data_IF_566031324498
#
_entry.id   IF_566031324498
#
_cell.length_a   1.000
_cell.length_b   1.000
_cell.length_c   1.000
_cell.angle_alpha   90.00
_cell.angle_beta   90.00
_cell.angle_gamma   90.00
#
_symmetry.space_group_name_H-M   'P 1'
#
loop_
_entity.id
_entity.type
_entity.pdbx_description
1 polymer ?
#
# COMPACT_ATOMS: atom_id res chain seq x y z
N UNK A 1 -23.04 -3.08 -7.18
CA UNK A 1 -21.54 -4.02 -6.92
C UNK A 1 -20.59 -4.30 -7.92
N UNK A 2 -19.48 -3.95 -7.79
CA UNK A 2 -18.67 -4.20 -8.70
C UNK A 2 -16.97 -4.91 -8.18
N UNK A 3 -16.26 -5.30 -8.83
CA UNK A 3 -14.96 -5.63 -8.87
C UNK A 3 -13.82 -4.81 -9.73
N UNK A 4 -13.10 -4.18 -8.76
CA UNK A 4 -11.68 -3.16 -9.63
C UNK A 4 -10.98 -4.23 -10.58
N UNK A 5 -10.28 -3.57 -11.77
CA UNK A 5 -9.32 -4.28 -12.55
C UNK A 5 -8.25 -3.28 -12.08
N UNK A 6 -7.45 -3.78 -11.95
CA UNK A 6 -5.87 -3.18 -11.28
C UNK A 6 -4.46 -4.60 -12.43
N UNK A 7 -3.37 -3.87 -12.59
CA UNK A 7 -2.33 -4.63 -12.39
C UNK A 7 -1.15 -4.57 -12.04
N UNK A 8 0.17 -4.91 -11.46
CA UNK A 8 1.01 -5.04 -10.36
C UNK A 8 2.04 -5.46 -10.92
N UNK A 9 3.36 -5.19 -10.57
CA UNK A 9 4.48 -5.43 -10.24
C UNK A 9 4.62 -6.35 -8.51
N UNK A 10 4.83 -7.76 -9.18
CA UNK A 10 5.02 -8.79 -8.06
C UNK A 10 5.98 -9.04 -7.30
N UNK A 11 6.89 -8.91 -6.48
CA UNK A 11 8.08 -8.98 -6.48
C UNK A 11 9.13 -8.65 -7.07
N UNK A 12 8.76 -7.34 -7.97
CA UNK A 12 9.59 -6.63 -9.20
C UNK A 12 9.43 -7.60 -10.51
N UNK A 13 8.70 -7.97 -10.51
CA UNK A 13 8.29 -8.74 -11.91
C UNK A 13 6.71 -8.03 -12.54
N UNK A 14 6.53 -7.52 -13.84
CA UNK A 14 4.76 -6.87 -13.79
C UNK A 14 4.09 -8.60 -14.32
N UNK A 15 2.95 -8.30 -13.44
CA UNK A 15 2.02 -9.91 -13.02
C UNK A 15 1.10 -9.65 -14.27
N UNK A 16 1.16 -8.15 -15.21
CA UNK A 16 -0.37 -8.12 -15.75
C UNK A 16 -1.50 -8.12 -15.38
N UNK A 17 -2.58 -8.56 -15.81
CA UNK A 17 -4.05 -8.49 -15.47
C UNK A 17 -4.17 -9.18 -13.78
N UNK A 18 -4.35 -7.94 -12.76
CA UNK A 18 -4.84 -8.75 -11.21
C UNK A 18 -6.91 -8.34 -11.26
N UNK A 19 -6.83 -7.60 -10.36
CA UNK A 19 -7.62 -7.30 -9.52
C UNK A 19 -8.36 -7.46 -7.97
N UNK A 20 -9.62 -7.41 -7.82
CA UNK A 20 -10.03 -7.59 -7.24
C UNK A 20 -10.81 -8.90 -6.94
N UNK A 21 -9.59 -10.26 -6.83
CA UNK A 21 -9.93 -11.34 -6.95
C UNK A 21 -10.65 -12.20 -6.02
N UNK A 22 -11.11 -11.39 -4.75
CA UNK A 22 -11.87 -12.10 -3.59
C UNK A 22 -12.04 -11.09 -2.90
N UNK A 23 -12.45 -9.49 -3.19
CA UNK A 23 -12.89 -8.54 -3.03
C UNK A 23 -14.08 -7.63 -4.15
N UNK A 24 -15.33 -7.34 -3.27
CA UNK A 24 -16.58 -6.96 -3.93
C UNK A 24 -16.42 -5.63 -3.68
N UNK A 25 -16.54 -4.20 -4.32
CA UNK A 25 -16.81 -3.06 -4.04
C UNK A 25 -18.66 -2.98 -3.81
N UNK A 26 -19.31 -2.54 -2.88
CA UNK A 26 -20.59 -2.18 -2.72
C UNK A 26 -21.15 -0.95 -3.16
N UNK A 27 -20.20 0.15 -2.77
CA UNK A 27 -20.75 1.49 -3.20
C UNK A 27 -19.86 2.29 -2.04
N UNK A 28 -20.28 3.58 -2.23
CA UNK A 28 -19.76 4.72 -1.15
C UNK A 28 -20.78 5.57 -0.99
N UNK A 29 -20.50 6.01 0.65
CA UNK A 29 -21.21 6.65 1.48
C UNK A 29 -20.54 7.95 1.83
N UNK A 30 -21.52 8.79 1.93
CA UNK A 30 -20.90 9.72 2.66
C UNK A 30 -21.18 9.94 4.02
N UNK A 31 -19.65 10.51 4.75
CA UNK A 31 -19.55 10.35 6.30
C UNK A 31 -20.24 11.78 6.77
N UNK A 32 -20.74 11.67 8.22
CA UNK A 32 -21.65 12.88 8.76
C UNK A 32 -20.68 14.46 8.39
N UNK A 33 -19.77 14.66 7.73
CA UNK A 33 -19.10 15.41 7.78
C UNK A 33 -18.81 15.32 6.14
N UNK A 34 -19.57 15.11 5.23
CA UNK A 34 -19.64 14.68 4.03
C UNK A 34 -18.11 13.93 3.50
N UNK A 35 -17.31 13.27 4.04
CA UNK A 35 -16.17 12.40 3.58
C UNK A 35 -16.73 11.41 3.15
N UNK A 36 -16.15 10.81 1.63
CA UNK A 36 -16.64 10.13 0.73
C UNK A 36 -15.60 8.66 1.82
N UNK A 37 -16.63 7.45 1.62
CA UNK A 37 -16.43 6.13 2.17
C UNK A 37 -16.36 5.26 1.05
N UNK A 38 -15.38 4.55 0.17
CA UNK A 38 -15.58 3.69 -0.53
C UNK A 38 -16.01 2.02 0.20
N UNK A 39 -16.82 1.03 0.60
CA UNK A 39 -17.59 0.27 1.47
C UNK A 39 -16.87 -1.13 -0.03
N UNK A 40 -16.22 -2.16 0.48
CA UNK A 40 -15.33 -3.23 0.36
C UNK A 40 -15.79 -4.51 1.07
N UNK A 41 -16.70 -5.65 0.30
CA UNK A 41 -16.24 -6.98 1.06
C UNK A 41 -15.67 -7.93 0.51
N UNK A 42 -14.75 -8.27 1.54
CA UNK A 42 -12.81 -9.50 1.28
C UNK A 42 -13.41 -10.84 1.56
N UNK A 43 -13.59 -12.09 1.03
CA UNK A 43 -14.11 -13.21 1.02
C UNK A 43 -15.28 -13.39 0.15
N UNK A 44 -15.79 -12.03 -0.56
CA UNK A 44 -17.52 -11.96 -0.72
C UNK A 44 -17.69 -13.65 -1.71
N UNK A 45 -16.81 -13.82 -2.49
CA UNK A 45 -16.70 -14.91 -3.45
C UNK A 45 -15.74 -14.76 -4.81
N UNK A 46 -16.15 -15.32 -5.60
CA UNK A 46 -15.92 -15.18 -7.36
C UNK A 46 -15.53 -14.17 -7.71
N UNK A 47 -15.17 -13.18 -8.46
CA UNK A 47 -15.15 -12.25 -9.60
C UNK A 47 -14.19 -12.73 -10.97
N UNK A 48 -14.51 -11.84 -12.19
CA UNK A 48 -13.96 -12.35 -13.01
C UNK A 48 -12.17 -11.95 -12.94
N UNK A 49 -11.56 -11.35 -11.67
CA UNK A 49 -10.50 -11.34 -11.84
C UNK A 49 -10.26 -12.04 -10.60
N UNK A 50 -10.71 -13.23 -10.10
CA UNK A 50 -10.19 -14.78 -8.95
C UNK A 50 -8.96 -15.24 -9.52
N UNK A 51 -8.90 -15.38 -11.09
CA UNK A 51 -7.73 -16.38 -11.34
C UNK A 51 -8.28 -17.35 -11.81
N UNK A 52 -7.49 -18.53 -10.99
CA UNK A 52 -7.46 -19.56 -10.22
C UNK A 52 -7.62 -19.66 -8.65
N UNK A 53 -8.19 -18.77 -7.93
CA UNK A 53 -8.10 -18.72 -6.60
C UNK A 53 -9.78 -18.80 -6.71
N UNK A 54 -10.68 -19.27 -5.29
CA UNK A 54 -11.76 -19.33 -4.89
C UNK A 54 -12.44 -18.31 -4.51
N UNK A 55 -11.68 -16.94 -4.83
CA UNK A 55 -12.65 -15.99 -4.17
C UNK A 55 -12.77 -15.69 -2.32
N UNK A 56 -12.38 -16.99 -2.24
CA UNK A 56 -13.04 -16.70 -0.40
C UNK A 56 -11.41 -16.61 0.54
N UNK A 57 -12.30 -15.90 1.60
CA UNK A 57 -10.59 -15.82 2.99
C UNK A 57 -11.62 -16.84 4.05
N UNK A 58 -10.55 -16.60 5.00
CA UNK A 58 -10.68 -17.81 6.12
C UNK A 58 -10.53 -16.78 7.16
N UNK A 59 -11.25 -17.25 7.85
CA UNK A 59 -11.14 -16.35 9.85
C UNK A 59 -9.87 -16.05 10.01
N UNK A 60 -9.02 -16.90 10.08
CA UNK A 60 -7.34 -16.33 10.49
C UNK A 60 -7.10 -14.94 9.96
N UNK A 61 -7.50 -15.17 8.84
CA UNK A 61 -6.47 -13.73 8.06
C UNK A 61 -7.75 -12.68 7.96
N UNK A 62 -9.08 -13.09 8.04
CA UNK A 62 -9.69 -11.91 7.97
C UNK A 62 -9.68 -11.01 9.76
N UNK A 63 -9.73 -11.96 10.76
CA UNK A 63 -9.53 -11.44 12.02
C UNK A 63 -7.98 -10.57 12.16
N UNK A 64 -6.92 -11.00 11.27
CA UNK A 64 -5.63 -10.31 11.39
C UNK A 64 -5.76 -8.98 10.37
N UNK A 65 -6.63 -9.19 9.36
CA UNK A 65 -6.43 -7.74 8.66
C UNK A 65 -7.42 -6.97 9.60
N UNK A 66 -8.78 -7.44 10.01
CA UNK A 66 -9.60 -6.16 11.12
C UNK A 66 -8.69 -5.86 12.28
N UNK A 67 -8.27 -6.70 12.88
CA UNK A 67 -6.95 -6.21 14.41
C UNK A 67 -6.14 -5.07 13.76
N UNK A 68 -5.65 -5.64 12.79
CA UNK A 68 -4.35 -4.62 12.51
C UNK A 68 -4.88 -3.69 11.32
N UNK A 69 -6.29 -3.33 11.01
CA UNK A 69 -6.55 -2.30 10.21
C UNK A 69 -6.82 -0.90 11.24
N UNK A 70 -7.32 -1.84 12.30
CA UNK A 70 -7.53 -0.53 13.98
C UNK A 70 -6.83 -0.20 14.09
N UNK A 71 -5.70 -1.35 14.68
CA UNK A 71 -4.14 -0.82 15.62
C UNK A 71 -3.47 -0.37 15.04
N UNK A 72 -3.80 -0.16 13.21
CA UNK A 72 -2.95 1.07 12.52
C UNK A 72 -3.77 2.45 12.89
N UNK A 73 -4.98 2.59 12.50
CA UNK A 73 -5.79 3.67 13.12
C UNK A 73 -5.28 3.96 14.13
N UNK A 74 -5.48 3.32 15.38
CA UNK A 74 -5.11 3.71 16.88
C UNK A 74 -3.91 4.72 16.59
N UNK A 75 -2.56 4.22 16.33
CA UNK A 75 -1.34 4.27 15.88
C UNK A 75 -1.11 5.41 15.38
N UNK A 76 -2.54 6.11 14.96
CA UNK A 76 -2.46 7.00 14.23
C UNK A 76 -1.17 7.02 12.73
N UNK A 77 -1.52 5.61 12.40
CA UNK A 77 -1.15 5.44 11.01
C UNK A 77 -2.39 5.35 9.76
N UNK A 78 -1.88 6.33 8.75
CA UNK A 78 -2.89 6.34 8.16
C UNK A 78 -3.11 4.59 7.24
N UNK A 79 -4.20 4.24 7.20
CA UNK A 79 -4.96 2.77 6.73
C UNK A 79 -6.20 2.60 6.04
N UNK A 80 -6.17 1.52 5.25
CA UNK A 80 -7.89 1.15 5.36
C UNK A 80 -8.38 0.39 6.61
N UNK A 81 -9.58 1.02 6.53
CA UNK A 81 -10.36 0.33 8.27
C UNK A 81 -11.35 -0.66 7.91
N UNK A 82 -11.70 -1.24 8.75
CA UNK A 82 -12.08 -2.67 8.93
C UNK A 82 -14.07 -2.47 9.93
N UNK A 83 -14.95 -2.65 9.28
CA UNK A 83 -16.03 -2.38 9.75
C UNK A 83 -16.38 -3.53 10.76
N UNK A 84 -16.71 -5.02 10.08
CA UNK A 84 -17.18 -6.25 10.14
C UNK A 84 -16.08 -7.39 9.60
N UNK A 85 -17.09 -8.65 10.20
CA UNK A 85 -16.62 -9.53 10.24
C UNK A 85 -17.27 -10.84 10.34
N UNK A 86 -17.74 -11.16 9.31
CA UNK A 86 -18.48 -12.25 8.90
C UNK A 86 -18.29 -13.59 9.02
N UNK A 87 -18.33 -14.86 10.10
CA UNK A 87 -18.08 -16.10 9.62
C UNK A 87 -19.21 -16.87 9.54
N UNK A 88 -18.97 -18.43 8.63
CA UNK A 88 -19.50 -19.35 7.55
C UNK A 88 -19.42 -20.43 8.15
N UNK A 89 -20.38 -21.18 8.46
CA UNK A 89 -20.43 -23.14 8.17
C UNK A 89 -19.52 -23.64 6.92
N UNK A 90 -19.63 -22.68 6.00
CA UNK A 90 -19.10 -22.73 4.71
C UNK A 90 -17.58 -22.91 4.61
N UNK A 91 -16.98 -23.88 4.00
CA UNK A 91 -15.46 -24.25 4.27
C UNK A 91 -14.22 -24.35 3.06
N UNK A 92 -13.46 -23.54 3.32
CA UNK A 92 -12.17 -23.96 2.19
C UNK A 92 -11.10 -24.43 2.77
N UNK A 93 -10.35 -25.44 1.53
CA UNK A 93 -9.10 -25.86 2.06
C UNK A 93 -7.98 -25.42 1.85
N UNK A 94 -7.11 -24.41 3.02
CA UNK A 94 -6.40 -23.73 2.62
C UNK A 94 -4.88 -24.95 3.49
N UNK A 95 -3.65 -24.45 2.85
CA UNK A 95 -2.24 -24.82 3.56
C UNK A 95 -2.26 -23.42 4.46
N UNK A 96 -2.32 -23.84 6.03
CA UNK A 96 -1.98 -22.56 6.90
C UNK A 96 -0.76 -22.28 7.19
N UNK A 97 0.17 -23.55 7.44
CA UNK A 97 1.60 -23.27 7.57
C UNK A 97 2.41 -23.17 6.04
N UNK A 98 1.93 -23.68 4.98
CA UNK A 98 2.66 -24.25 3.64
C UNK A 98 3.93 -24.91 3.37
N UNK A 99 3.00 -26.28 5.03
CA UNK A 99 3.42 -26.99 4.84
C UNK A 99 3.21 -28.44 3.98
N UNK A 100 2.68 -28.53 3.30
CA UNK A 100 1.70 -29.43 2.93
C UNK A 100 0.55 -29.92 3.41
N UNK A 101 -0.12 -29.62 4.71
CA UNK A 101 -1.28 -30.37 5.45
C UNK A 101 -1.90 -29.55 5.69
N UNK A 102 -2.48 -29.42 4.25
CA UNK A 102 -4.15 -28.50 3.85
C UNK A 102 -5.25 -28.72 5.02
N UNK A 103 -6.01 -27.78 5.51
CA UNK A 103 -6.87 -28.25 6.62
C UNK A 103 -8.23 -27.26 5.93
N UNK A 104 -9.58 -27.89 6.00
CA UNK A 104 -10.83 -26.87 5.82
C UNK A 104 -10.80 -25.78 7.46
N UNK A 105 -10.67 -24.40 6.46
CA UNK A 105 -10.89 -23.60 7.43
C UNK A 105 -11.84 -23.07 7.04
N UNK A 106 -13.25 -22.21 7.83
CA UNK A 106 -14.38 -21.62 8.10
C UNK A 106 -14.23 -20.40 6.80
N UNK A 107 -15.15 -20.23 5.84
CA UNK A 107 -15.20 -19.07 5.16
C UNK A 107 -15.59 -17.74 5.70
N UNK A 108 -14.93 -16.78 5.56
CA UNK A 108 -15.20 -15.57 6.24
C UNK A 108 -14.83 -14.38 5.50
N UNK A 109 -16.08 -13.08 5.72
CA UNK A 109 -15.82 -12.04 4.87
C UNK A 109 -15.58 -10.78 5.76
N UNK A 110 -14.54 -9.89 5.48
CA UNK A 110 -14.32 -8.97 6.45
C UNK A 110 -14.88 -7.68 5.27
N UNK A 111 -15.41 -6.42 6.10
CA UNK A 111 -16.44 -5.59 5.55
C UNK A 111 -14.95 -3.91 5.74
N UNK A 112 -14.36 -3.83 4.50
CA UNK A 112 -12.96 -3.11 4.38
C UNK A 112 -13.73 -1.43 3.95
N UNK A 113 -13.13 -0.27 4.74
CA UNK A 113 -13.67 0.98 4.62
C UNK A 113 -12.16 1.54 4.29
N UNK A 114 -12.31 2.32 2.98
CA UNK A 114 -11.84 3.07 2.92
C UNK A 114 -11.91 4.78 2.57
N UNK A 115 -10.82 5.60 2.06
CA UNK A 115 -11.49 6.95 1.31
C UNK A 115 -11.47 6.15 -0.03
N UNK A 116 -10.62 5.75 -0.61
CA UNK A 116 -10.25 5.23 -1.95
C UNK A 116 -9.63 3.37 -1.70
N UNK A 117 -9.93 2.54 -2.45
CA UNK A 117 -9.39 1.03 -3.02
C UNK A 117 -8.62 1.21 -4.28
N UNK A 118 -8.06 2.64 -4.57
CA UNK A 118 -7.09 3.01 -5.76
C UNK A 118 -5.76 2.93 -5.89
N UNK A 119 -5.13 2.23 -6.52
CA UNK A 119 -3.74 1.78 -6.19
C UNK A 119 -2.74 2.00 -6.63
N UNK A 120 -1.62 2.01 -6.73
CA UNK A 120 -0.83 2.49 -7.66
C UNK A 120 -0.71 1.71 -8.99
N UNK A 121 -1.32 0.23 -8.88
CA UNK A 121 -1.34 -1.04 -10.11
C UNK A 121 -2.40 -0.62 -10.74
N UNK A 122 -3.70 0.21 -10.03
CA UNK A 122 -4.65 0.78 -11.33
C UNK A 122 -4.18 1.40 -12.04
N UNK A 123 -3.42 2.34 -11.85
CA UNK A 123 -2.89 3.04 -12.98
C UNK A 123 -1.78 2.28 -13.90
N UNK A 124 -1.00 1.21 -13.72
CA UNK A 124 -0.76 0.17 -14.79
C UNK A 124 -1.53 -1.17 -15.47
N UNK A 125 -2.95 -0.91 -15.41
CA UNK A 125 -3.20 -1.48 -16.36
C UNK A 125 -3.07 -0.85 -17.74
N UNK A 126 -2.74 0.19 -17.73
CA UNK A 126 -2.43 1.24 -19.25
C UNK A 126 -1.40 0.44 -19.68
N UNK A 127 -0.36 0.01 -18.65
CA UNK A 127 0.97 -0.24 -19.09
C UNK A 127 1.19 -1.35 -20.57
N UNK A 128 2.52 -0.76 -21.45
CA UNK A 128 2.46 -1.66 -22.60
C UNK A 128 3.07 -2.78 -22.25
N UNK A 129 3.40 -3.89 -23.48
CA UNK A 129 4.26 -5.21 -22.83
C UNK A 129 5.45 -5.15 -22.10
N UNK A 130 5.56 -5.28 -21.07
CA UNK A 130 6.95 -5.63 -20.37
C UNK A 130 8.16 -6.70 -21.23
N UNK A 131 8.59 -5.68 -21.20
CA UNK A 131 10.35 -5.94 -21.79
C UNK A 131 11.28 -7.41 -21.16
N UNK A 132 10.60 -7.44 -19.83
CA UNK A 132 10.84 -9.01 -19.29
C UNK A 132 9.86 -9.82 -19.27
N UNK A 133 8.55 -9.86 -19.19
CA UNK A 133 7.81 -10.55 -18.70
C UNK A 133 6.68 -10.85 -20.13
N UNK A 134 6.77 -9.93 -20.99
CA UNK A 134 6.03 -9.74 -22.10
C UNK A 134 4.74 -9.67 -21.59
N UNK A 135 4.39 -9.52 -20.50
CA UNK A 135 3.07 -9.04 -20.19
C UNK A 135 2.31 -7.58 -20.45
N UNK A 136 1.17 -7.07 -20.63
CA UNK A 136 0.74 -6.40 -20.88
C UNK A 136 -0.67 -6.08 -19.85
N UNK A 137 -0.72 -4.24 -20.00
CA UNK A 137 -2.21 -4.70 -19.09
C UNK A 137 -3.18 -4.47 -20.15
N UNK A 138 -4.50 -4.94 -19.67
CA UNK A 138 -5.38 -4.69 -20.82
C UNK A 138 -6.14 -3.53 -21.42
N UNK A 139 -5.59 -2.37 -21.15
CA UNK A 139 -6.19 -1.30 -21.19
C UNK A 139 -4.86 -0.11 -22.12
N UNK A 140 -3.63 -0.47 -22.81
CA UNK A 140 -2.48 -0.14 -23.08
C UNK A 140 -2.98 0.99 -23.70
N UNK A 141 -4.06 0.69 -24.65
CA UNK A 141 -4.05 2.19 -25.77
C UNK A 141 -5.20 2.84 -25.54
N UNK A 142 -5.65 3.09 -24.18
CA UNK A 142 -6.84 3.89 -23.49
C UNK A 142 -6.25 4.99 -22.86
N UNK A 143 -5.54 5.89 -22.88
CA UNK A 143 -4.96 6.86 -22.23
C UNK A 143 -6.46 8.03 -22.71
N UNK A 144 -7.58 7.97 -23.02
CA UNK A 144 -8.59 8.57 -22.45
C UNK A 144 -9.26 7.83 -21.05
N UNK A 145 -9.45 7.23 -20.63
CA UNK A 145 -9.27 6.38 -19.28
C UNK A 145 -8.51 6.47 -18.04
N UNK A 146 -7.27 6.45 -18.85
CA UNK A 146 -6.09 6.75 -18.04
C UNK A 146 -6.08 8.44 -17.59
N UNK A 147 -6.54 9.06 -18.29
CA UNK A 147 -6.81 10.28 -17.92
C UNK A 147 -8.25 10.97 -17.23
N UNK A 148 -9.04 10.22 -17.47
CA UNK A 148 -10.17 10.58 -16.56
C UNK A 148 -10.07 9.90 -15.17
N UNK A 149 -9.22 8.95 -14.97
CA UNK A 149 -8.64 8.34 -13.82
C UNK A 149 -8.18 9.30 -12.79
N UNK A 150 -6.97 10.01 -13.32
CA UNK A 150 -6.12 10.93 -12.85
C UNK A 150 -6.76 12.09 -12.71
N UNK A 151 -7.63 12.59 -13.40
CA UNK A 151 -8.48 13.71 -13.40
C UNK A 151 -9.86 13.58 -12.15
N UNK A 152 -10.37 12.33 -12.02
CA UNK A 152 -10.95 11.92 -10.66
C UNK A 152 -10.08 11.84 -9.69
N UNK A 153 -9.55 11.26 -9.73
CA UNK A 153 -8.38 10.85 -8.58
C UNK A 153 -7.41 12.29 -7.60
N UNK A 154 -7.75 13.52 -8.82
CA UNK A 154 -6.74 14.54 -8.07
C UNK A 154 -8.17 15.26 -7.74
N UNK A 155 -9.12 15.58 -8.22
CA UNK A 155 -10.30 15.94 -7.93
C UNK A 155 -10.89 15.73 -6.64
N UNK A 156 -11.03 14.42 -6.58
CA UNK A 156 -12.15 13.64 -5.38
C UNK A 156 -11.07 13.71 -4.53
N UNK A 157 -9.36 13.46 -4.44
CA UNK A 157 -8.93 12.94 -2.83
C UNK A 157 -7.66 13.87 -2.82
N UNK A 158 -7.43 14.89 -3.78
CA UNK A 158 -6.58 16.26 -3.99
C UNK A 158 -7.17 17.68 -4.42
N UNK A 159 -8.08 17.77 -3.63
CA UNK A 159 -9.03 19.11 -4.32
C UNK A 159 -8.31 20.55 -4.28
N UNK A 160 -7.34 20.55 -3.08
CA UNK A 160 -6.36 21.68 -2.65
C UNK A 160 -5.25 21.69 -4.18
N UNK A 161 -4.76 20.51 -4.56
CA UNK A 161 -4.10 20.75 -5.94
C UNK A 161 -4.91 20.94 -7.09
N UNK A 162 -6.05 20.70 -7.76
CA UNK A 162 -7.01 20.48 -8.18
C UNK A 162 -7.44 22.18 -8.27
N UNK A 163 -7.32 22.78 -7.66
CA UNK A 163 -8.23 24.73 -7.14
C UNK A 163 -6.33 24.69 -7.62
N UNK A 164 -5.21 24.88 -7.58
CA UNK A 164 -4.20 25.71 -6.78
C UNK A 164 -3.26 25.49 -8.35
N UNK A 165 -3.84 24.78 -9.38
CA UNK A 165 -3.37 24.16 -10.61
C UNK A 165 -4.44 23.83 -11.72
N UNK A 166 -5.32 24.86 -11.45
CA UNK A 166 -6.63 24.34 -12.50
C UNK A 166 -6.53 24.53 -13.81
N UNK A 167 -5.29 25.39 -14.08
CA UNK A 167 -5.19 26.26 -15.74
C UNK A 167 -3.95 25.09 -16.04
N UNK A 168 -3.44 24.21 -15.37
CA UNK A 168 -1.93 23.11 -16.02
C UNK A 168 -2.18 21.92 -15.54
N UNK A 169 -2.30 21.09 -16.25
CA UNK A 169 -2.71 19.60 -16.29
C UNK A 169 -1.12 18.84 -15.83
N UNK A 170 -0.37 19.24 -16.20
CA UNK A 170 1.04 19.32 -16.45
C UNK A 170 1.74 19.27 -14.50
N UNK A 171 0.94 20.85 -13.97
CA UNK A 171 1.86 21.06 -12.75
C UNK A 171 1.06 20.58 -12.12
N UNK A 172 0.02 20.40 -11.96
CA UNK A 172 -1.39 19.57 -11.29
C UNK A 172 -0.56 18.38 -11.21
N UNK A 173 -0.70 17.66 -12.48
CA UNK A 173 0.01 16.18 -11.98
C UNK A 173 1.32 16.01 -11.35
N UNK A 174 1.99 16.70 -11.50
CA UNK A 174 3.20 16.70 -10.66
C UNK A 174 3.14 16.96 -9.12
N UNK A 175 2.73 17.97 -8.99
CA UNK A 175 1.97 18.66 -7.50
C UNK A 175 1.40 17.35 -7.14
N UNK A 176 0.49 16.81 -7.70
CA UNK A 176 -0.33 15.23 -7.09
C UNK A 176 0.73 14.30 -7.14
N UNK A 177 1.62 14.31 -7.61
CA UNK A 177 2.82 13.38 -7.87
C UNK A 177 3.35 13.23 -6.26
N UNK A 178 4.38 14.81 -6.04
CA UNK A 178 4.93 15.21 -5.11
C UNK A 178 3.73 14.70 -3.99
N UNK A 179 3.01 15.34 -3.86
CA UNK A 179 2.17 14.78 -2.73
C UNK A 179 2.14 13.27 -2.69
N UNK A 180 1.74 12.48 -3.56
CA UNK A 180 1.63 11.02 -3.78
C UNK A 180 3.31 10.67 -2.79
N UNK A 181 4.01 10.98 -3.13
CA UNK A 181 5.07 10.52 -3.19
C UNK A 181 5.78 10.98 -1.39
N UNK A 182 5.34 12.04 -0.94
CA UNK A 182 5.32 12.56 0.63
C UNK A 182 4.73 11.81 1.12
N UNK A 183 3.26 11.39 1.01
CA UNK A 183 2.49 10.57 1.69
C UNK A 183 3.11 9.20 1.97
N UNK A 184 3.64 8.77 0.68
CA UNK A 184 3.97 7.30 0.87
C UNK A 184 5.55 7.20 1.67
N UNK A 185 6.35 8.19 1.61
CA UNK A 185 7.67 8.56 2.41
C UNK A 185 7.41 8.46 4.23
N UNK A 186 6.20 9.20 4.22
CA UNK A 186 5.62 9.69 5.35
C UNK A 186 5.07 8.11 6.25
N UNK A 187 4.26 7.41 5.00
CA UNK A 187 3.44 6.15 5.82
C UNK A 187 4.94 5.18 6.10
N UNK A 188 5.74 4.71 5.40
CA UNK A 188 7.19 3.96 5.08
C UNK A 188 7.82 4.06 6.99
N UNK A 189 7.72 5.90 7.05
CA UNK A 189 8.38 6.17 7.96
C UNK A 189 7.64 5.75 9.16
N UNK A 190 6.38 5.41 9.41
CA UNK A 190 5.74 5.88 10.75
C UNK A 190 5.89 3.90 10.68
N UNK A 191 6.02 2.88 9.22
CA UNK A 191 6.20 1.63 9.69
C UNK A 191 7.33 1.59 10.24
N UNK A 192 8.35 2.11 10.33
CA UNK A 192 9.83 1.93 10.93
C UNK A 192 9.56 1.98 11.90
N UNK A 193 8.86 3.25 12.39
CA UNK A 193 9.06 3.82 13.88
C UNK A 193 8.16 2.98 14.96
N UNK A 194 7.07 2.32 14.35
CA UNK A 194 6.95 1.40 14.95
C UNK A 194 6.94 0.03 14.34
N UNK A 195 8.26 -0.29 13.97
CA UNK A 195 8.44 -2.27 13.77
C UNK A 195 7.55 -2.60 12.80
N UNK A 196 6.57 -2.61 12.46
CA UNK A 196 5.59 -3.15 11.10
C UNK A 196 6.40 -3.74 10.23
N UNK A 197 6.32 -4.57 9.47
CA UNK A 197 6.80 -5.23 8.39
C UNK A 197 5.46 -5.91 7.30
N UNK A 198 5.16 -5.22 6.43
CA UNK A 198 3.80 -4.96 5.86
C UNK A 198 3.75 -6.88 4.87
N UNK A 199 5.37 -6.81 4.21
CA UNK A 199 5.20 -8.12 3.64
C UNK A 199 5.34 -8.83 2.20
N UNK A 200 4.29 -7.91 1.78
CA UNK A 200 3.95 -7.42 0.59
C UNK A 200 3.58 -6.24 0.10
N UNK A 201 5.08 -5.84 -0.77
CA UNK A 201 5.12 -4.43 -1.23
C UNK A 201 5.05 -4.68 -2.46
N UNK A 202 4.04 -5.05 -3.53
CA UNK A 202 3.95 -4.88 -4.74
C UNK A 202 3.30 -3.48 -5.17
N UNK A 203 3.27 -2.99 -6.32
CA UNK A 203 2.60 -1.94 -6.59
C UNK A 203 0.89 -1.96 -6.51
N UNK A 204 0.41 -3.38 -6.59
CA UNK A 204 -0.98 -3.44 -6.25
C UNK A 204 -1.74 -3.15 -4.74
N UNK A 205 -0.51 -3.09 -3.91
CA UNK A 205 -0.70 -3.03 -2.67
C UNK A 205 0.08 -1.78 -2.19
N UNK A 206 0.24 -1.16 -2.96
CA UNK A 206 0.14 0.68 -2.73
C UNK A 206 -0.73 1.69 -3.04
N UNK A 207 -1.45 2.06 -2.10
CA UNK A 207 -2.46 3.03 -2.14
C UNK A 207 -2.46 4.25 -2.55
N UNK A 208 -3.07 4.85 -3.83
CA UNK A 208 -2.94 6.74 -4.36
C UNK A 208 -2.90 6.89 -3.23
N UNK A 209 -3.63 7.17 -2.16
CA UNK A 209 -3.88 8.30 -1.47
C UNK A 209 -2.63 7.91 0.56
N UNK A 210 -1.69 7.07 0.04
CA UNK A 210 -0.77 6.69 1.31
C UNK A 210 -1.69 6.11 2.42
N UNK A 211 -2.61 5.02 2.42
CA UNK A 211 -3.14 4.50 3.19
C UNK A 211 -2.36 2.82 2.95
N UNK A 212 -1.70 2.05 4.21
CA UNK A 212 -1.56 1.01 4.54
C UNK A 212 -2.78 0.13 4.25
N UNK A 213 -2.87 -0.47 3.48
CA UNK A 213 -4.11 -1.67 2.41
C UNK A 213 -3.77 -3.21 2.60
N UNK A 214 -4.13 -4.17 2.19
CA UNK A 214 -3.96 -5.15 2.33
C UNK A 214 -2.82 -6.02 3.06
N UNK A 215 -3.80 -6.04 4.59
CA UNK A 215 -2.89 -7.22 5.27
C UNK A 215 -2.98 -8.86 4.84
N UNK A 216 -1.78 -9.19 4.56
CA UNK A 216 -1.83 -10.73 4.35
C UNK A 216 -0.48 -10.90 5.60
N UNK A 217 0.45 -11.62 5.20
CA UNK A 217 1.64 -12.21 5.79
C UNK A 217 2.37 -10.99 6.59
N UNK A 218 1.18 -9.89 7.34
CA UNK A 218 2.01 -9.12 7.84
C UNK A 218 2.86 -9.41 9.14
N UNK A 219 3.78 -8.40 10.07
CA UNK A 219 3.98 -8.84 11.29
C UNK A 219 4.67 -7.16 11.96
N UNK A 220 4.77 -7.02 12.96
CA UNK A 220 4.85 -5.55 13.46
C UNK A 220 6.18 -7.16 14.70
N UNK A 221 7.52 -6.28 14.86
CA UNK A 221 8.65 -6.76 15.39
C UNK A 221 8.43 -6.98 17.02
N UNK A 222 8.38 -8.18 17.24
CA UNK A 222 8.99 -8.28 19.04
C UNK A 222 10.17 -8.48 19.23
N UNK A 223 10.84 -8.42 18.34
CA UNK A 223 12.46 -8.30 18.72
C UNK A 223 12.93 -7.70 17.93
N UNK A 224 13.73 -6.78 17.84
CA UNK A 224 14.32 -4.94 17.15
C UNK A 224 15.56 -6.61 15.98
N UNK A 225 14.94 -6.51 14.70
CA UNK A 225 15.64 -7.15 13.57
C UNK A 225 15.82 -6.37 12.29
N UNK A 226 16.96 -5.98 11.64
CA UNK A 226 16.32 -4.85 10.69
C UNK A 226 16.16 -5.82 9.71
N UNK A 227 16.93 -7.40 9.30
CA UNK A 227 16.60 -7.85 8.45
C UNK A 227 15.07 -8.65 8.45
N UNK A 228 14.46 -8.81 9.37
CA UNK A 228 12.91 -9.51 9.47
C UNK A 228 12.09 -9.13 8.45
N UNK A 229 11.99 -10.90 7.96
CA UNK A 229 10.76 -11.05 6.71
C UNK A 229 9.74 -11.85 7.61
N UNK A 230 8.50 -10.88 7.24
CA UNK A 230 7.40 -11.61 8.17
C UNK A 230 6.53 -12.08 7.18
N UNK A 231 6.83 -12.31 5.74
CA UNK A 231 5.94 -13.07 4.32
C UNK A 231 7.34 -14.30 4.14
N UNK A 232 6.60 -15.89 4.88
CA UNK A 232 7.12 -16.77 4.67
C UNK A 232 7.35 -17.70 3.06
N UNK A 233 6.76 -16.83 2.04
CA UNK A 233 7.25 -16.96 1.00
C UNK A 233 7.99 -15.75 0.21
N UNK A 234 8.73 -14.71 0.95
CA UNK A 234 10.00 -13.38 0.62
C UNK A 234 11.00 -14.52 0.85
N UNK A 235 11.43 -15.09 -0.17
CA UNK A 235 12.77 -15.86 0.20
C UNK A 235 14.18 -15.28 -0.29
N UNK A 236 14.25 -14.22 -0.95
CA UNK A 236 14.95 -13.55 -0.74
C UNK A 236 15.09 -12.05 -0.22
N UNK A 237 13.60 -11.94 0.81
CA UNK A 237 13.79 -11.15 2.11
C UNK A 237 13.84 -9.20 0.93
N UNK A 238 13.03 -9.83 -0.23
CA UNK A 238 12.46 -8.59 -0.75
C UNK A 238 11.57 -6.96 -0.24
N UNK A 239 10.60 -7.91 0.94
CA UNK A 239 10.38 -6.94 1.66
C UNK A 239 10.61 -6.97 3.07
N UNK A 240 12.09 -7.54 3.26
CA UNK A 240 12.44 -7.90 4.59
C UNK A 240 12.13 -5.92 5.15
N UNK A 241 11.74 -5.71 6.38
CA UNK A 241 11.78 -4.52 7.43
C UNK A 241 12.87 -3.21 7.55
N UNK A 242 13.77 -3.24 6.81
CA UNK A 242 15.29 -2.41 6.41
C UNK A 242 14.75 -2.18 4.82
N UNK A 243 14.56 -2.72 3.89
CA UNK A 243 14.18 -2.70 2.64
C UNK A 243 12.97 -1.86 2.28
N UNK A 244 11.63 -2.07 2.94
CA UNK A 244 10.53 -1.23 2.65
C UNK A 244 10.67 0.46 2.38
N UNK A 245 11.65 1.08 3.23
CA UNK A 245 11.79 2.71 2.55
C UNK A 245 11.98 2.69 0.62
N UNK A 246 13.31 1.53 0.31
CA UNK A 246 13.39 1.76 -0.75
C UNK A 246 12.58 0.83 -1.82
N UNK A 247 12.15 -0.16 -1.29
CA UNK A 247 11.09 -0.70 -2.32
C UNK A 247 9.38 0.23 -2.37
N UNK A 248 9.54 0.90 -1.54
CA UNK A 248 8.05 2.23 -1.52
C UNK A 248 9.04 3.24 -2.66
N UNK A 249 10.25 3.53 -2.67
CA UNK A 249 10.58 4.49 -3.62
C UNK A 249 10.48 3.63 -4.90
N UNK A 250 10.95 2.70 -4.88
CA UNK A 250 11.17 1.86 -6.34
C UNK A 250 9.41 1.44 -6.97
N UNK A 251 8.51 1.13 -6.02
CA UNK A 251 6.85 1.18 -6.28
C UNK A 251 6.46 2.99 -6.82
N UNK A 252 6.95 4.06 -6.34
CA UNK A 252 6.59 5.56 -7.11
C UNK A 252 6.94 5.53 -8.00
N UNK A 253 8.60 4.95 -8.42
CA UNK A 253 8.90 4.92 -9.82
C UNK A 253 8.24 4.04 -10.89
N UNK A 254 7.39 2.94 -10.22
CA UNK A 254 6.15 2.68 -11.40
C UNK A 254 4.93 3.24 -11.27
N UNK A 255 4.63 4.02 -10.69
CA UNK A 255 3.31 4.77 -10.57
C UNK A 255 3.96 6.13 -11.55
N UNK A 256 5.17 6.94 -11.53
CA UNK A 256 5.88 7.57 -12.89
C UNK A 256 5.86 6.73 -14.08
N UNK A 257 6.07 6.18 -14.37
CA UNK A 257 6.17 4.85 -15.36
C UNK A 257 4.92 4.53 -15.86
N UNK A 258 3.60 4.49 -14.89
CA UNK A 258 2.64 4.07 -15.48
C UNK A 258 1.54 5.62 -15.40
N UNK A 259 2.14 7.02 -15.25
CA UNK A 259 1.46 8.13 -15.41
C UNK A 259 1.81 8.63 -16.22
N UNK A 260 3.21 8.54 -17.38
CA UNK A 260 3.60 8.64 -18.87
C UNK A 260 2.20 8.55 -19.86
N UNK A 261 2.02 9.49 -20.47
CA UNK A 261 2.68 10.55 -20.70
C UNK A 261 1.70 11.89 -20.38
N UNK A 262 0.87 11.96 -19.16
CA UNK A 262 0.18 13.02 -18.81
C UNK A 262 1.03 13.57 -17.55
N UNK A 263 2.30 12.55 -17.28
CA UNK A 263 3.19 13.57 -16.28
C UNK A 263 4.43 13.12 -16.88
N UNK A 264 5.48 13.84 -18.11
CA UNK A 264 6.25 13.16 -18.39
C UNK A 264 7.48 12.67 -17.09
N UNK A 265 8.13 11.64 -17.56
CA UNK A 265 8.84 10.90 -16.43
C UNK A 265 10.56 11.63 -16.06
N UNK A 266 10.98 12.38 -16.77
CA UNK A 266 11.74 13.46 -16.06
C UNK A 266 11.55 14.47 -15.17
N UNK A 267 9.80 14.99 -15.39
CA UNK A 267 9.82 15.62 -13.77
C UNK A 267 9.23 14.82 -12.78
N UNK A 268 8.32 14.00 -13.06
CA UNK A 268 8.30 12.65 -11.81
C UNK A 268 9.22 12.16 -11.27
N UNK A 269 10.56 11.79 -12.07
CA UNK A 269 11.73 11.21 -11.43
C UNK A 269 12.74 12.44 -10.88
N UNK A 270 12.74 13.57 -11.23
CA UNK A 270 13.32 14.98 -10.47
C UNK A 270 12.50 14.99 -9.16
N UNK A 271 11.53 15.03 -8.91
CA UNK A 271 10.68 15.07 -7.73
C UNK A 271 10.85 13.58 -7.13
N UNK A 272 11.02 12.81 -7.81
CA UNK A 272 11.20 11.72 -6.66
C UNK A 272 12.79 11.74 -5.95
N UNK A 273 13.69 12.03 -6.47
CA UNK A 273 14.71 12.15 -6.24
C UNK A 273 14.97 13.30 -5.13
N UNK A 274 14.40 14.44 -5.53
CA UNK A 274 14.51 16.22 -4.25
C UNK A 274 13.81 15.35 -3.23
N UNK A 275 12.02 14.69 -3.03
CA UNK A 275 11.08 15.03 -2.29
C UNK A 275 11.00 13.49 -1.46
N UNK A 276 11.92 12.87 -1.62
CA UNK A 276 11.03 11.02 -1.18
C UNK A 276 12.00 10.86 -0.16
N UNK A 277 13.20 11.16 -0.13
CA UNK A 277 14.62 10.22 0.86
C UNK A 277 14.49 11.55 1.96
N UNK A 278 14.68 13.02 1.82
CA UNK A 278 14.48 14.21 2.65
C UNK A 278 13.08 14.07 3.55
N UNK A 279 11.87 13.77 2.84
CA UNK A 279 10.57 13.79 3.54
C UNK A 279 10.40 12.16 4.28
N UNK A 280 10.93 11.68 3.96
CA UNK A 280 11.24 10.26 4.85
C UNK A 280 12.28 10.43 6.08
N UNK A 281 13.38 10.87 5.85
CA UNK A 281 14.11 10.96 6.96
C UNK A 281 14.06 12.37 7.52
N UNK A 282 13.34 12.89 7.78
CA UNK A 282 12.65 14.15 8.31
C UNK A 282 11.47 13.64 8.82
N UNK A 283 10.50 13.06 8.68
CA UNK A 283 9.19 12.27 9.13
C UNK A 283 9.85 11.25 10.32
N UNK A 284 11.05 10.24 9.86
CA UNK A 284 11.21 9.20 10.72
C UNK A 284 11.82 9.60 12.25
N UNK A 285 13.01 10.68 11.83
CA UNK A 285 13.48 11.12 13.09
C UNK A 285 12.91 12.28 13.93
N UNK A 286 11.55 12.90 13.15
CA UNK A 286 10.58 13.68 14.29
C UNK A 286 9.89 12.58 15.26
N UNK A 287 9.40 11.59 14.44
CA UNK A 287 8.65 10.65 15.17
C UNK A 287 9.82 9.71 16.05
N UNK A 288 10.75 9.21 16.08
CA UNK A 288 11.49 8.35 16.67
C UNK A 288 12.64 9.44 17.67
N UNK A 289 12.58 10.92 17.66
CA UNK A 289 12.56 12.10 18.54
C UNK A 289 11.26 11.75 19.75
N UNK A 290 10.35 11.95 19.41
CA UNK A 290 8.98 12.10 19.85
C UNK A 290 9.32 10.30 21.26
N UNK A 291 9.52 9.58 20.31
CA UNK A 291 9.53 8.29 20.95
C UNK A 291 10.60 8.22 21.87
N UNK A 292 11.70 8.93 22.08
CA UNK A 292 12.69 8.85 23.04
C UNK A 292 12.65 10.08 24.13
N UNK A 293 11.57 11.20 23.98
CA UNK A 293 10.90 12.12 24.62
C UNK A 293 12.12 13.37 24.39
N UNK A 294 12.69 13.05 23.40
CA UNK A 294 13.48 14.66 22.41
C UNK A 294 12.86 15.76 21.64
N UNK A 295 11.70 16.68 22.89
CA UNK A 295 10.77 17.19 22.76
C UNK A 295 11.13 18.66 22.52
N UNK A 296 11.99 19.15 23.07
CA UNK A 296 12.66 20.16 23.11
C UNK A 296 13.11 20.81 22.31
N UNK A 297 14.30 20.76 21.74
CA UNK A 297 15.22 20.79 20.77
C UNK A 297 15.54 19.89 19.09
N UNK A 298 15.68 20.07 18.07
CA UNK A 298 16.19 19.15 17.35
C UNK A 298 17.49 19.12 17.33
N UNK A 299 18.40 18.14 17.37
CA UNK A 299 19.80 18.46 17.32
C UNK A 299 20.13 17.13 16.08
N UNK A 300 21.29 17.86 15.43
CA UNK A 300 22.09 16.95 14.10
C UNK A 300 22.53 15.34 14.96
N UNK A 301 22.89 15.32 16.13
CA UNK A 301 23.19 14.36 17.19
C UNK A 301 22.00 13.36 17.23
N UNK A 302 21.03 13.66 17.34
CA UNK A 302 19.74 12.86 17.78
C UNK A 302 19.80 11.75 16.45
N UNK A 303 20.15 12.29 15.35
CA UNK A 303 19.92 10.95 14.18
C UNK A 303 20.89 9.65 14.74
N UNK A 304 22.39 9.67 15.25
CA UNK A 304 23.21 8.87 15.82
C UNK A 304 22.83 8.16 16.74
N UNK A 305 22.13 8.84 17.71
CA UNK A 305 21.90 8.44 19.14
C UNK A 305 20.14 7.43 19.08
N UNK A 306 19.71 7.90 17.53
CA UNK A 306 18.76 6.86 17.41
C UNK A 306 19.47 5.54 16.94
N UNK A 307 20.26 5.52 16.03
CA UNK A 307 21.35 4.89 15.28
C UNK A 307 22.12 3.62 16.12
N UNK A 308 22.44 4.56 17.20
CA UNK A 308 23.23 3.43 18.41
C UNK A 308 22.17 2.44 18.95
N UNK A 309 20.86 3.22 19.34
CA UNK A 309 19.89 2.43 19.88
C UNK A 309 19.67 1.36 19.41
N UNK A 310 19.37 1.63 17.94
CA UNK A 310 19.05 0.34 17.74
C UNK A 310 20.01 -0.69 17.40
N UNK A 311 21.15 -0.45 16.88
CA UNK A 311 22.33 -1.18 17.04
C UNK A 311 22.24 -1.79 18.27
N UNK A 312 22.79 -0.91 19.32
CA UNK A 312 22.18 -2.04 20.95
C UNK A 312 21.13 -3.00 20.90
N UNK A 313 19.98 -2.69 20.31
CA UNK A 313 18.83 -3.11 20.70
C UNK A 313 19.13 -5.04 19.55
N UNK A 314 19.49 -4.40 18.41
CA UNK A 314 20.01 -5.60 17.64
C UNK A 314 20.64 -6.76 17.85
N UNK A 315 22.35 -6.15 18.76
CA UNK A 315 23.03 -6.86 19.00
C UNK A 315 22.95 -7.73 20.77
N UNK A 316 21.88 -6.68 21.60
CA UNK A 316 21.52 -7.61 22.89
C UNK A 316 20.18 -8.31 22.90
N UNK A 317 19.43 -8.35 21.69
CA UNK A 317 18.44 -9.08 21.20
C UNK A 317 17.11 -8.56 22.01
N UNK A 318 17.02 -7.07 22.16
CA UNK A 318 15.70 -5.84 22.28
C UNK A 318 15.26 -5.34 21.58
#
# INVERSE_FOLDING_TARGET
PAAHCYCGHQFGSFAGQLGDGAAMYLGEVLGPRGERWEIQLKGAGLTPFSRQADGRKVLRSSIREFLCSEAMFHLGIPTTRAGTCVTSDSKVIRDIFYDGNPKNERCTVVLRIASTFIRFGSFEIFKPPDEYTGRKGPSVNRNDIRIQMLDYVISTFYPEIQEAYSDSSIQRNAAFFKEVTKRTARLVAEWQCVGFCHGVLNTDNMSIVGLTIDYGPFGFMDRYDPEHICNGSDNTGRYAYNKQPEICKWNLGKLAEALVPELPLEISELILEEEYDAEFEKHYLQKMRKKLGLIQLELEEDSKLVSELLETMHSTGW
#
